data_IF_041634949973
#
_entry.id   IF_041634949973
#
_cell.length_a   1.000
_cell.length_b   1.000
_cell.length_c   1.000
_cell.angle_alpha   90.00
_cell.angle_beta   90.00
_cell.angle_gamma   90.00
#
_symmetry.space_group_name_H-M   'P 1'
#
loop_
_entity.id
_entity.type
_entity.pdbx_description
1 polymer ?
#
# COMPACT_ATOMS: atom_id res chain seq x y z
N UNK A 1 15.40 0.12 6.79
CA UNK A 1 14.78 -1.57 6.51
C UNK A 1 16.15 -2.35 6.76
N UNK A 2 16.90 -2.08 6.38
CA UNK A 2 17.85 -3.00 7.27
C UNK A 2 18.58 -2.95 9.16
N UNK A 3 18.45 -1.53 8.93
CA UNK A 3 18.57 -0.91 10.80
C UNK A 3 17.43 -1.84 10.93
N UNK A 4 16.94 -2.14 10.55
CA UNK A 4 15.35 -3.14 11.41
C UNK A 4 15.12 -4.36 11.10
N UNK A 5 16.34 -5.28 10.73
CA UNK A 5 16.42 -6.25 10.39
C UNK A 5 16.01 -6.99 9.33
N UNK A 6 15.68 -6.30 8.55
CA UNK A 6 15.08 -6.70 7.42
C UNK A 6 16.26 -6.38 6.05
N UNK A 7 16.87 -7.30 5.25
CA UNK A 7 17.92 -6.94 4.35
C UNK A 7 17.54 -7.15 3.14
N UNK A 8 17.34 -6.01 2.40
CA UNK A 8 17.00 -6.37 0.75
C UNK A 8 18.04 -7.05 -0.05
N UNK A 9 17.75 -8.45 -0.26
CA UNK A 9 18.32 -9.11 -1.03
C UNK A 9 18.37 -9.94 -2.04
N UNK A 10 19.04 -9.98 -3.08
CA UNK A 10 18.72 -10.28 -4.60
C UNK A 10 17.49 -11.26 -4.50
N UNK A 11 16.68 -10.64 -5.84
CA UNK A 11 16.01 -11.00 -6.05
C UNK A 11 14.20 -9.76 -5.18
N UNK A 12 14.37 -9.33 -4.42
CA UNK A 12 13.75 -7.84 -3.20
C UNK A 12 13.11 -7.55 -4.63
N UNK A 13 13.25 -7.21 -5.67
CA UNK A 13 12.45 -7.00 -6.83
C UNK A 13 12.50 -7.90 -8.10
N UNK A 14 11.29 -8.24 -8.54
CA UNK A 14 11.09 -8.95 -9.30
C UNK A 14 9.75 -8.36 -10.57
N UNK A 15 10.42 -8.00 -12.21
CA UNK A 15 9.58 -7.85 -12.96
C UNK A 15 9.04 -8.90 -13.54
N UNK A 16 7.77 -9.00 -13.35
CA UNK A 16 7.08 -9.95 -14.12
C UNK A 16 5.92 -9.70 -15.12
N UNK A 17 5.79 -10.77 -16.11
CA UNK A 17 4.13 -10.68 -16.87
C UNK A 17 3.12 -11.25 -16.05
N UNK A 18 2.49 -9.99 -16.03
CA UNK A 18 1.37 -10.59 -14.84
C UNK A 18 -0.32 -11.02 -15.43
N UNK A 19 -1.20 -12.10 -15.09
CA UNK A 19 -2.61 -11.84 -15.62
C UNK A 19 -3.07 -10.80 -14.98
N UNK A 20 -4.48 -11.08 -15.01
CA UNK A 20 -5.68 -9.95 -14.31
C UNK A 20 -5.39 -8.20 -15.28
N UNK A 21 -5.43 -7.06 -13.94
CA UNK A 21 -5.25 -5.86 -13.81
C UNK A 21 -4.71 -5.75 -12.53
N UNK A 22 -3.53 -5.87 -12.50
CA UNK A 22 -2.76 -6.17 -11.00
C UNK A 22 -1.31 -5.35 -11.58
N UNK A 23 -0.94 -4.22 -11.48
CA UNK A 23 0.02 -3.55 -11.51
C UNK A 23 1.73 -3.86 -11.02
N UNK A 24 1.30 -4.53 -9.31
CA UNK A 24 2.66 -5.00 -8.54
C UNK A 24 1.52 -5.73 -7.45
N UNK A 25 2.80 -6.08 -6.37
CA UNK A 25 2.43 -6.20 -5.22
C UNK A 25 3.33 -6.45 -4.13
N UNK A 26 3.36 -5.94 -2.87
CA UNK A 26 3.97 -7.13 -1.71
C UNK A 26 4.03 -8.37 -1.79
N UNK A 27 4.50 -9.56 -1.71
CA UNK A 27 4.52 -10.50 -0.89
C UNK A 27 6.04 -11.05 -0.03
N UNK A 28 5.78 -12.15 0.65
CA UNK A 28 6.78 -12.65 1.84
C UNK A 28 7.36 -14.05 0.98
N UNK A 29 8.61 -14.18 1.10
CA UNK A 29 9.02 -15.79 1.01
C UNK A 29 8.47 -16.70 2.02
N UNK A 30 8.99 -17.91 1.60
CA UNK A 30 8.75 -18.97 2.71
C UNK A 30 9.38 -18.65 3.95
N UNK A 31 10.43 -17.96 3.91
CA UNK A 31 11.51 -17.59 5.42
C UNK A 31 10.39 -16.36 5.92
N UNK A 32 9.65 -15.73 5.19
CA UNK A 32 8.87 -14.97 5.81
C UNK A 32 9.60 -13.52 5.36
N UNK A 33 10.79 -13.91 4.07
CA UNK A 33 11.68 -11.85 3.58
C UNK A 33 10.51 -11.33 3.21
N UNK A 34 10.26 -10.30 3.05
CA UNK A 34 9.85 -8.72 2.27
C UNK A 34 10.30 -8.68 0.55
N UNK A 35 9.57 -9.22 -0.53
CA UNK A 35 9.75 -8.99 -1.70
C UNK A 35 8.56 -8.11 -2.09
N UNK A 36 9.17 -7.65 -3.57
CA UNK A 36 7.87 -6.24 -4.39
C UNK A 36 8.16 -6.97 -5.82
N UNK A 37 6.92 -7.35 -6.23
CA UNK A 37 6.54 -7.63 -7.76
C UNK A 37 6.19 -6.59 -8.44
N UNK A 38 6.74 -6.07 -9.66
CA UNK A 38 6.03 -5.39 -11.13
C UNK A 38 5.36 -6.05 -12.01
N UNK A 39 4.20 -6.10 -12.22
CA UNK A 39 3.52 -6.27 -13.27
C UNK A 39 3.95 -5.54 -14.89
N UNK A 40 4.84 -5.69 -15.73
CA UNK A 40 5.38 -4.85 -16.12
C UNK A 40 4.54 -4.41 -17.69
N UNK A 41 3.90 -5.68 -17.74
CA UNK A 41 2.91 -5.26 -18.89
C UNK A 41 1.71 -4.49 -18.60
N UNK A 42 1.19 -4.24 -17.08
CA UNK A 42 0.50 -3.45 -16.92
C UNK A 42 0.98 -1.84 -16.18
N UNK A 43 2.01 -1.94 -16.20
CA UNK A 43 2.55 -0.71 -16.29
C UNK A 43 3.09 0.89 -17.11
N UNK A 44 2.24 1.69 -17.63
CA UNK A 44 2.12 2.14 -19.00
C UNK A 44 3.20 3.47 -18.89
N UNK A 45 3.56 4.02 -17.68
CA UNK A 45 4.81 4.88 -17.15
C UNK A 45 5.25 4.84 -16.26
N UNK A 46 6.48 5.54 -16.08
CA UNK A 46 7.34 6.24 -14.85
C UNK A 46 5.97 6.67 -13.73
N UNK A 47 5.41 7.56 -14.02
CA UNK A 47 4.58 7.96 -13.01
C UNK A 47 3.71 6.47 -12.25
N UNK A 48 3.31 6.17 -12.60
CA UNK A 48 2.33 4.41 -12.46
C UNK A 48 3.60 3.70 -11.84
N UNK A 49 5.03 3.53 -12.19
CA UNK A 49 5.87 2.84 -11.99
C UNK A 49 6.21 3.24 -10.23
N UNK A 50 6.24 4.35 -10.56
CA UNK A 50 6.97 5.38 -9.18
C UNK A 50 6.14 4.74 -8.19
N UNK A 51 4.77 5.24 -8.22
CA UNK A 51 3.40 4.83 -6.97
C UNK A 51 3.13 3.80 -7.13
N UNK A 52 3.23 2.48 -7.75
CA UNK A 52 3.20 1.25 -7.90
C UNK A 52 4.54 0.97 -6.57
N UNK A 53 5.75 1.16 -7.19
CA UNK A 53 7.10 0.80 -6.08
C UNK A 53 6.34 1.77 -5.14
N UNK A 54 6.76 2.91 -5.04
CA UNK A 54 6.07 3.54 -3.47
C UNK A 54 5.48 2.70 -2.89
N UNK A 55 4.00 2.27 -3.00
CA UNK A 55 3.02 1.78 -2.83
C UNK A 55 3.37 0.43 -1.92
N UNK A 56 4.44 -0.66 -2.89
CA UNK A 56 4.50 -2.02 -2.16
C UNK A 56 6.12 -1.85 -1.26
N UNK A 57 6.67 -0.57 -1.03
CA UNK A 57 7.92 -0.28 -0.50
C UNK A 57 7.06 0.06 0.79
N UNK A 58 5.92 0.76 1.29
CA UNK A 58 5.61 0.70 2.60
C UNK A 58 5.20 -0.29 3.01
N UNK A 59 4.46 -1.13 2.45
CA UNK A 59 4.06 -2.71 3.04
C UNK A 59 5.47 -3.15 3.59
N UNK A 60 6.55 -3.55 2.54
CA UNK A 60 7.54 -4.33 2.77
C UNK A 60 8.26 -2.88 4.14
N UNK A 61 8.18 -1.67 4.27
CA UNK A 61 8.90 -1.01 5.14
C UNK A 61 8.39 -0.95 6.90
N UNK A 62 6.65 -1.67 6.47
CA UNK A 62 5.78 -1.89 7.74
C UNK A 62 6.43 -2.99 7.81
N UNK A 63 6.15 -3.82 7.37
CA UNK A 63 6.79 -5.62 7.41
C UNK A 63 8.08 -5.30 8.49
N UNK A 64 8.80 -4.90 8.24
CA UNK A 64 10.17 -4.75 9.18
C UNK A 64 10.08 -3.68 10.45
N UNK A 65 9.33 -3.03 10.06
CA UNK A 65 9.21 -1.59 11.27
C UNK A 65 8.03 -2.46 12.23
N UNK A 66 7.28 -2.84 12.11
CA UNK A 66 5.90 -2.53 12.51
C UNK A 66 5.43 -4.17 13.02
N UNK A 67 6.06 -5.10 12.34
CA UNK A 67 5.97 -6.76 12.66
C UNK A 67 4.54 -6.54 12.15
N UNK A 68 4.03 -6.25 11.05
CA UNK A 68 2.72 -6.47 10.43
C UNK A 68 2.54 -7.78 10.37
N UNK A 69 1.11 -8.47 11.14
CA UNK A 69 0.40 -9.71 11.08
C UNK A 69 -0.69 -9.40 9.82
N UNK A 70 -0.07 -10.24 8.51
CA UNK A 70 -1.21 -10.14 7.48
C UNK A 70 -2.43 -10.49 8.23
N UNK A 71 -2.60 -11.38 8.44
CA UNK A 71 -4.02 -12.31 8.93
C UNK A 71 -4.77 -11.49 10.30
N UNK A 72 -4.45 -10.06 10.20
CA UNK A 72 -5.00 -9.22 11.33
C UNK A 72 -5.42 -8.41 9.99
N UNK A 73 -7.09 -8.32 10.31
CA UNK A 73 -7.64 -7.01 9.02
C UNK A 73 -6.91 -5.96 9.52
N UNK A 74 -7.32 -5.61 11.15
CA UNK A 74 -6.40 -3.87 11.23
C UNK A 74 -4.77 -4.14 11.41
N UNK A 75 -4.08 -4.77 11.43
CA UNK A 75 -3.02 -4.97 10.76
C UNK A 75 -2.59 -4.58 9.09
N UNK A 76 -3.45 -5.18 8.12
CA UNK A 76 -3.24 -5.25 6.91
C UNK A 76 -4.33 -3.94 6.82
N UNK A 77 -5.09 -3.74 7.08
CA UNK A 77 -5.60 -1.96 6.95
C UNK A 77 -4.95 -1.05 7.07
N UNK A 78 -4.11 -1.10 8.71
CA UNK A 78 -3.25 -0.11 8.65
C UNK A 78 -2.13 0.62 7.92
N UNK A 79 -1.40 -0.69 7.14
CA UNK A 79 -0.58 -0.71 6.06
C UNK A 79 -1.10 -0.16 4.89
N UNK A 80 -2.01 -0.55 4.36
CA UNK A 80 -3.23 0.32 3.30
C UNK A 80 -3.37 1.30 3.20
N UNK A 81 -3.65 2.06 4.37
CA UNK A 81 -4.11 3.07 4.73
C UNK A 81 -2.74 3.61 4.72
N UNK A 82 -1.47 3.81 4.78
CA UNK A 82 -0.50 4.07 4.78
C UNK A 82 0.63 4.02 3.76
N UNK A 83 0.09 2.60 2.72
CA UNK A 83 0.54 3.19 1.09
C UNK A 83 -0.35 3.81 0.42
N UNK A 84 -1.04 3.99 0.75
CA UNK A 84 -2.89 4.55 -0.23
C UNK A 84 -2.18 6.48 0.20
N UNK A 85 -1.57 6.46 1.25
CA UNK A 85 -1.54 7.87 2.02
C UNK A 85 -0.41 8.41 1.11
N UNK A 86 1.20 7.37 1.29
CA UNK A 86 2.43 7.58 1.23
C UNK A 86 2.59 7.43 -0.30
N UNK A 87 2.21 7.00 -1.46
CA UNK A 87 2.75 6.72 -2.04
C UNK A 87 2.33 7.22 -3.72
N UNK A 88 1.34 8.49 -2.83
CA UNK A 88 1.34 9.53 -4.23
C UNK A 88 -0.07 8.81 -4.75
N UNK A 89 -0.17 7.81 -4.79
CA UNK A 89 -1.93 7.56 -5.30
C UNK A 89 -3.35 8.08 -5.06
N UNK A 90 -3.17 9.26 -3.85
CA UNK A 90 -4.48 10.24 -3.90
C UNK A 90 -3.74 11.17 -3.89
N UNK A 91 -2.92 11.67 -4.81
CA UNK A 91 -2.78 13.16 -5.74
C UNK A 91 -3.69 13.82 -6.55
N UNK A 92 -4.09 14.78 -6.21
CA UNK A 92 -5.60 15.41 -6.78
C UNK A 92 -5.47 15.07 -7.93
N UNK A 93 -4.17 15.44 -9.13
CA UNK A 93 -4.89 14.85 -10.23
C UNK A 93 -4.59 13.57 -11.04
N UNK A 94 -5.27 12.29 -10.09
CA UNK A 94 -5.32 11.43 -10.18
C UNK A 94 -7.20 11.23 -9.81
N UNK A 95 -7.36 12.01 -8.91
CA UNK A 95 -8.37 11.94 -8.10
C UNK A 95 -9.36 12.45 -8.72
N UNK A 96 -9.16 13.87 -9.79
CA UNK A 96 -9.51 14.43 -10.75
C UNK A 96 -9.61 13.61 -11.83
N UNK A 97 -8.72 12.69 -12.87
CA UNK A 97 -9.15 11.63 -13.69
C UNK A 97 -10.13 10.55 -13.39
N UNK A 98 -9.92 10.29 -11.75
CA UNK A 98 -10.70 9.53 -11.61
C UNK A 98 -12.55 10.16 -10.99
N UNK A 99 -12.95 11.25 -11.63
CA UNK A 99 -13.87 12.35 -11.53
C UNK A 99 -14.16 12.49 -9.51
N UNK A 100 -13.34 12.35 -9.01
CA UNK A 100 -13.56 12.76 -7.73
C UNK A 100 -13.08 14.20 -7.60
N UNK A 101 -14.24 15.27 -7.08
CA UNK A 101 -14.12 16.43 -7.20
C UNK A 101 -14.43 17.44 -6.07
N UNK A 102 -14.71 16.59 -4.85
CA UNK A 102 -15.15 17.20 -3.51
C UNK A 102 -13.42 17.64 -3.10
N UNK A 103 -13.01 18.96 -2.42
CA UNK A 103 -11.93 19.87 -2.19
C UNK A 103 -11.86 19.59 -0.80
N UNK A 104 -12.58 18.85 0.17
CA UNK A 104 -12.30 19.08 1.74
C UNK A 104 -12.40 17.52 1.93
N UNK A 105 -10.99 17.58 2.80
CA UNK A 105 -10.65 16.37 2.90
C UNK A 105 -10.74 14.71 1.84
N UNK A 106 -10.24 15.88 0.89
CA UNK A 106 -10.23 14.67 -0.48
C UNK A 106 -9.44 13.22 -0.24
N UNK A 107 -8.05 14.09 0.18
CA UNK A 107 -6.69 12.88 0.43
C UNK A 107 -7.43 11.78 1.72
N UNK A 108 -7.97 12.10 2.54
CA UNK A 108 -8.53 11.17 3.40
C UNK A 108 -9.51 10.37 2.96
N UNK A 109 -10.10 10.61 2.43
CA UNK A 109 -11.45 10.25 1.24
C UNK A 109 -10.69 8.90 0.27
N UNK A 110 -10.36 9.25 -0.37
CA UNK A 110 -9.44 8.83 -1.20
C UNK A 110 -8.31 7.54 -0.64
N UNK A 111 -7.69 8.17 0.59
CA UNK A 111 -7.07 6.95 1.36
C UNK A 111 -7.94 5.97 1.65
N UNK A 112 -9.08 5.95 2.53
CA UNK A 112 -10.15 5.28 3.16
C UNK A 112 -10.17 3.67 1.59
N UNK A 113 -10.86 4.79 0.54
CA UNK A 113 -11.57 3.88 -0.51
C UNK A 113 -10.11 2.92 -0.98
N UNK A 114 -9.27 3.68 -1.14
CA UNK A 114 -7.77 2.84 -1.65
C UNK A 114 -7.65 2.04 -0.94
N UNK A 115 -7.69 1.81 0.38
CA UNK A 115 -7.30 0.93 1.49
C UNK A 115 -8.37 -0.16 1.61
N UNK A 116 -9.46 0.23 1.41
CA UNK A 116 -10.72 -0.73 1.82
C UNK A 116 -10.55 -1.59 0.15
N UNK A 117 -10.65 -1.32 -0.71
CA UNK A 117 -10.08 -1.85 -1.94
C UNK A 117 -9.19 -3.03 -1.85
N UNK A 118 -8.22 -2.87 -1.44
CA UNK A 118 -7.01 -3.45 -1.21
C UNK A 118 -7.74 -4.53 0.26
N UNK A 119 -7.97 -4.25 0.89
CA UNK A 119 -8.19 -5.49 2.16
C UNK A 119 -9.42 -6.16 1.76
N UNK A 120 -10.20 -6.08 1.10
CA UNK A 120 -11.22 -6.83 0.18
C UNK A 120 -11.43 -8.14 0.15
N UNK A 121 -10.15 -8.93 -0.51
CA UNK A 121 -9.76 -10.12 -0.94
C UNK A 121 -9.12 -10.90 0.49
N UNK A 122 -8.57 -10.03 1.46
CA UNK A 122 -8.48 -10.92 2.56
C UNK A 122 -9.62 -11.47 3.24
N UNK A 123 -8.88 -13.03 3.75
CA UNK A 123 -10.30 -13.28 4.29
C UNK A 123 -10.26 -12.84 5.91
N UNK A 124 -9.73 -12.41 6.58
CA UNK A 124 -9.33 -11.90 8.13
C UNK A 124 -10.38 -10.45 7.57
N UNK A 125 -10.57 -9.85 6.75
CA UNK A 125 -10.96 -8.51 6.73
C UNK A 125 -12.81 -8.44 6.07
N UNK A 126 -13.10 -9.83 5.61
CA UNK A 126 -14.60 -9.72 4.66
C UNK A 126 -15.44 -9.56 5.72
N UNK A 127 -16.83 -8.89 5.46
CA UNK A 127 -17.84 -8.19 6.30
C UNK A 127 -17.39 -6.97 7.30
N UNK A 128 -16.33 -6.71 7.33
CA UNK A 128 -15.26 -5.99 8.55
C UNK A 128 -14.83 -4.59 7.87
N UNK A 129 -14.04 -4.52 6.57
CA UNK A 129 -13.03 -4.38 5.93
C UNK A 129 -13.56 -2.27 6.51
N UNK A 130 -14.94 -2.01 6.60
CA UNK A 130 -15.37 -0.71 6.93
C UNK A 130 -14.88 -0.06 8.37
N UNK A 131 -15.65 -1.04 9.67
CA UNK A 131 -15.40 -1.18 11.09
C UNK A 131 -13.14 -1.12 11.09
N UNK A 132 -12.36 -2.06 10.72
CA UNK A 132 -11.27 -2.00 10.35
C UNK A 132 -10.74 -0.61 9.85
N UNK A 133 -11.23 0.05 8.90
CA UNK A 133 -10.19 1.07 8.72
C UNK A 133 -10.75 2.33 9.28
N UNK A 134 -11.72 2.36 9.91
CA UNK A 134 -12.05 3.83 10.99
C UNK A 134 -11.34 3.17 12.29
N UNK A 135 -11.35 2.44 12.60
CA UNK A 135 -10.68 1.85 14.31
C UNK A 135 -9.11 2.33 14.00
N UNK A 136 -8.70 1.80 12.71
CA UNK A 136 -7.07 2.09 12.61
C UNK A 136 -6.56 4.00 11.68
N UNK A 137 -8.08 4.26 11.26
CA UNK A 137 -7.35 5.37 10.12
C UNK A 137 -6.56 6.55 10.57
N UNK A 138 -7.06 7.18 11.77
CA UNK A 138 -6.40 8.25 12.70
C UNK A 138 -4.61 7.88 12.62
N UNK A 139 -4.35 6.78 13.51
CA UNK A 139 -3.39 6.35 14.40
C UNK A 139 -2.07 5.97 12.35
N UNK A 140 -3.03 5.44 12.09
CA UNK A 140 -2.11 5.21 10.92
C UNK A 140 -2.17 5.93 9.69
N UNK A 141 -2.51 6.99 9.42
CA UNK A 141 -2.66 7.52 8.35
C UNK A 141 -1.68 9.31 8.96
N UNK A 142 -2.01 9.23 10.17
CA UNK A 142 -0.75 10.34 11.04
C UNK A 142 0.57 9.56 10.85
N UNK A 143 1.11 8.79 10.67
CA UNK A 143 2.62 7.71 10.82
C UNK A 143 2.95 8.32 9.17
N UNK A 144 3.64 9.07 8.84
CA UNK A 144 3.97 9.62 7.36
C UNK A 144 5.99 8.80 7.58
N UNK A 145 5.90 8.00 8.44
CA UNK A 145 7.34 7.61 8.01
C UNK A 145 7.35 6.55 7.21
N UNK A 146 8.85 6.43 6.10
CA UNK A 146 10.00 6.90 6.67
C UNK A 146 9.87 8.30 5.86
N UNK A 147 9.06 8.98 5.52
CA UNK A 147 8.65 10.69 4.88
C UNK A 147 8.74 11.43 6.07
N UNK A 148 8.92 12.95 5.97
CA UNK A 148 8.69 13.80 7.05
C UNK A 148 7.37 14.21 6.78
N UNK A 149 6.34 14.33 5.51
CA UNK A 149 5.29 14.55 5.18
C UNK A 149 4.71 13.99 4.29
N UNK A 150 2.84 13.85 4.03
CA UNK A 150 2.35 13.22 2.66
C UNK A 150 3.09 13.95 1.73
N UNK A 151 3.99 13.09 0.38
CA UNK A 151 5.02 13.47 -0.61
C UNK A 151 3.36 13.93 -1.38
#
# INVERSE_FOLDING_TARGET
MEKMGCSLEPGFFSSVECEGKINGGFHLDDDGKPGVVLCQNHIPDQEWMDRTMAHELIHAFDHCRNKIDWNKCEHHACSEIRAAALSGDCNWKYEFFRKNFNVSKQHQLCTRRRAKLSIEQNDACKGRADECIEKVFDSCYRDWSPYREIP
#
